data_IF_122106549575
#
_entry.id   IF_122106549575
#
_cell.length_a   1.000
_cell.length_b   1.000
_cell.length_c   1.000
_cell.angle_alpha   90.00
_cell.angle_beta   90.00
_cell.angle_gamma   90.00
#
_symmetry.space_group_name_H-M   'P 1'
#
loop_
_entity.id
_entity.type
_entity.pdbx_description
1 polymer ?
#
# COMPACT_ATOMS: atom_id res chain seq x y z
N UNK A 1 -21.33 -2.91 -9.41
CA UNK A 1 -19.91 -3.56 -9.30
C UNK A 1 -19.66 -3.99 -7.52
N UNK A 2 -19.35 -5.18 -6.96
CA UNK A 2 -19.31 -5.07 -5.76
C UNK A 2 -18.49 -4.30 -5.15
N UNK A 3 -18.64 -2.98 -4.27
CA UNK A 3 -17.90 -2.47 -3.61
C UNK A 3 -16.20 -2.50 -3.08
N UNK A 4 -15.38 -2.13 -3.26
CA UNK A 4 -14.01 -2.53 -2.39
C UNK A 4 -13.73 -1.82 -1.93
N UNK A 5 -13.25 -2.03 -0.27
CA UNK A 5 -12.73 -0.93 0.56
C UNK A 5 -11.02 -1.40 0.77
N UNK A 6 -10.01 -0.54 0.36
CA UNK A 6 -9.06 -0.48 0.10
C UNK A 6 -8.07 0.51 1.77
N UNK A 7 -7.41 0.02 2.40
CA UNK A 7 -6.61 0.68 3.23
C UNK A 7 -4.63 0.67 2.87
N UNK A 8 -4.38 1.21 2.94
CA UNK A 8 -3.26 1.86 2.52
C UNK A 8 -2.64 2.73 3.45
N UNK A 9 -1.82 1.84 3.69
CA UNK A 9 -0.84 2.04 5.36
C UNK A 9 0.82 2.43 5.12
N UNK A 10 1.30 2.85 6.10
CA UNK A 10 2.77 3.49 6.18
C UNK A 10 3.20 4.39 6.63
N UNK A 11 4.57 4.59 6.59
CA UNK A 11 5.33 5.89 7.28
C UNK A 11 5.51 7.06 6.64
N UNK A 12 5.32 8.47 6.88
CA UNK A 12 5.25 9.22 6.05
C UNK A 12 6.67 9.60 5.04
N UNK A 13 6.60 9.90 3.89
CA UNK A 13 7.59 9.74 3.09
C UNK A 13 7.82 8.98 1.81
N UNK A 14 6.96 7.65 2.30
CA UNK A 14 7.06 6.41 1.56
C UNK A 14 6.45 6.45 -0.03
N UNK A 15 5.59 7.14 0.22
CA UNK A 15 4.75 7.70 -1.19
C UNK A 15 3.42 7.08 -0.96
N UNK A 16 2.97 6.68 -0.29
CA UNK A 16 1.37 6.66 0.26
C UNK A 16 0.52 7.28 -0.41
N UNK A 17 0.50 8.70 -0.20
CA UNK A 17 -0.31 9.77 -0.64
C UNK A 17 -0.27 9.43 -2.45
N UNK A 18 0.81 9.32 -3.02
CA UNK A 18 0.78 8.92 -4.47
C UNK A 18 0.10 7.84 -4.88
N UNK A 19 0.39 6.73 -4.64
CA UNK A 19 0.05 5.49 -4.62
C UNK A 19 -1.53 5.38 -4.72
N UNK A 20 -2.02 5.74 -3.41
CA UNK A 20 -3.47 5.81 -3.10
C UNK A 20 -4.23 7.24 -4.36
N UNK A 21 -3.60 8.11 -4.60
CA UNK A 21 -4.50 9.08 -5.47
C UNK A 21 -3.69 8.50 -7.26
N UNK A 22 -3.27 7.70 -7.82
CA UNK A 22 -2.84 7.22 -9.16
C UNK A 22 -3.50 5.97 -8.69
N UNK A 23 -4.14 4.95 -7.77
CA UNK A 23 -5.44 4.33 -7.68
C UNK A 23 -6.79 4.95 -7.40
N UNK A 24 -6.98 6.22 -7.11
CA UNK A 24 -7.93 6.93 -7.42
C UNK A 24 -8.26 7.46 -8.89
N UNK A 25 -7.15 7.69 -9.68
CA UNK A 25 -7.04 8.01 -10.77
C UNK A 25 -7.42 6.77 -11.88
N UNK A 26 -7.06 6.06 -11.45
CA UNK A 26 -6.86 4.34 -12.15
C UNK A 26 -8.44 4.29 -12.50
N UNK A 27 -9.23 4.40 -11.35
CA UNK A 27 -10.46 4.11 -11.17
C UNK A 27 -11.89 4.92 -11.93
N UNK A 28 -11.03 6.52 -12.11
CA UNK A 28 -12.30 7.35 -12.12
C UNK A 28 -11.93 7.41 -14.76
N UNK A 29 -10.78 7.17 -14.58
CA UNK A 29 -10.63 6.64 -15.61
C UNK A 29 -11.55 5.30 -16.37
N UNK A 30 -11.19 4.75 -15.87
CA UNK A 30 -12.20 3.41 -15.93
C UNK A 30 -13.82 3.80 -15.66
N UNK A 31 -14.16 5.11 -15.49
CA UNK A 31 -15.92 5.41 -14.84
C UNK A 31 -16.36 4.67 -13.86
N UNK A 32 -15.09 4.03 -12.67
CA UNK A 32 -15.61 3.53 -11.51
C UNK A 32 -15.89 4.75 -10.86
N UNK A 33 -17.11 4.91 -9.96
CA UNK A 33 -16.60 5.50 -8.64
C UNK A 33 -16.02 5.44 -7.67
N UNK A 34 -15.26 6.64 -7.36
CA UNK A 34 -14.46 6.05 -6.18
C UNK A 34 -14.36 7.28 -4.98
N UNK A 35 -13.72 6.90 -3.92
CA UNK A 35 -13.87 7.69 -2.30
C UNK A 35 -12.56 7.67 -1.83
N UNK A 36 -11.62 8.37 -1.39
CA UNK A 36 -10.48 8.55 -1.02
C UNK A 36 -10.57 9.54 0.24
N UNK A 37 -9.74 8.68 1.36
CA UNK A 37 -9.89 9.77 2.58
C UNK A 37 -8.29 9.70 3.26
N UNK A 38 -7.67 10.36 3.64
CA UNK A 38 -6.35 10.67 4.55
C UNK A 38 -6.73 10.89 5.61
N UNK A 39 -5.75 10.08 6.83
CA UNK A 39 -5.58 10.34 8.01
C UNK A 39 -4.06 10.81 7.94
N UNK A 40 -3.95 11.21 8.85
CA UNK A 40 -1.98 11.90 9.04
C UNK A 40 -2.48 11.56 10.89
N UNK A 41 -1.19 11.24 11.29
CA UNK A 41 -0.64 11.62 12.53
C UNK A 41 0.48 13.05 12.11
N UNK A 42 0.22 13.31 13.91
CA UNK A 42 0.87 14.70 14.03
C UNK A 42 2.47 15.08 13.62
N UNK A 43 2.77 13.89 13.73
CA UNK A 43 4.18 14.12 13.00
C UNK A 43 4.68 14.31 11.56
N UNK A 44 5.09 14.82 10.73
CA UNK A 44 5.10 15.50 9.41
C UNK A 44 6.00 14.46 8.95
N UNK A 45 7.16 14.05 9.42
CA UNK A 45 7.83 12.96 8.98
C UNK A 45 8.25 11.54 9.92
N UNK A 46 8.29 10.39 9.72
CA UNK A 46 8.24 9.53 10.13
C UNK A 46 7.06 9.21 11.00
N UNK A 47 5.71 10.00 11.38
CA UNK A 47 4.46 9.67 11.32
C UNK A 47 3.59 8.93 10.50
N UNK A 48 2.58 7.63 11.31
CA UNK A 48 1.43 7.16 10.41
C UNK A 48 0.62 7.99 9.32
N UNK A 49 0.74 6.95 8.07
CA UNK A 49 0.10 7.57 7.32
C UNK A 49 -1.12 6.68 7.10
N UNK A 50 -2.26 6.79 7.19
CA UNK A 50 -3.63 6.02 6.51
C UNK A 50 -4.24 6.63 5.50
N UNK A 51 -4.64 5.83 4.16
CA UNK A 51 -5.17 6.60 3.32
C UNK A 51 -6.44 5.11 3.05
N UNK A 52 -7.88 5.43 2.90
CA UNK A 52 -8.62 4.78 2.23
C UNK A 52 -9.03 5.26 1.16
N UNK A 53 -9.39 4.11 0.27
CA UNK A 53 -9.67 4.17 -1.45
C UNK A 53 -10.46 3.17 -1.69
N UNK A 54 -11.53 3.53 -1.86
CA UNK A 54 -12.99 2.82 -1.50
C UNK A 54 -13.28 2.70 -3.24
N UNK A 55 -13.69 1.49 -3.86
CA UNK A 55 -14.08 1.45 -5.21
C UNK A 55 -15.62 1.20 -5.32
N UNK A 56 -16.28 1.92 -6.23
CA UNK A 56 -17.78 1.20 -6.49
C UNK A 56 -18.81 2.37 -5.95
N UNK A 57 -19.77 1.88 -5.65
CA UNK A 57 -20.65 2.76 -5.04
C UNK A 57 -20.81 3.32 -3.57
N UNK A 58 -20.03 3.95 -3.01
CA UNK A 58 -20.02 4.21 -1.43
C UNK A 58 -20.81 5.33 -0.93
N UNK A 59 -20.83 5.77 -0.01
CA UNK A 59 -21.42 7.13 0.38
C UNK A 59 -20.54 7.29 1.48
N UNK A 60 -19.69 6.58 2.39
CA UNK A 60 -18.15 7.06 3.66
C UNK A 60 -17.16 6.61 3.44
N UNK A 61 -16.47 7.80 3.36
CA UNK A 61 -15.04 7.61 2.96
C UNK A 61 -14.46 6.80 4.27
N UNK A 62 -15.01 6.29 5.18
CA UNK A 62 -15.05 5.78 6.59
C UNK A 62 -14.61 4.05 5.93
N UNK A 63 -13.96 3.44 6.34
CA UNK A 63 -13.49 1.88 7.11
C UNK A 63 -13.72 1.41 8.20
N UNK A 64 -15.05 0.76 8.50
CA UNK A 64 -14.94 0.43 10.12
C UNK A 64 -13.92 -0.64 10.13
N UNK A 65 -13.84 -0.68 11.45
CA UNK A 65 -12.94 -1.97 12.20
C UNK A 65 -13.29 -3.33 11.20
N UNK A 66 -12.39 -4.50 10.53
CA UNK A 66 -13.09 -5.61 10.19
C UNK A 66 -13.72 -5.48 8.82
N UNK A 67 -13.54 -4.13 7.88
CA UNK A 67 -14.37 -3.87 7.06
C UNK A 67 -13.31 -4.01 5.68
N UNK A 68 -12.43 -3.55 5.37
CA UNK A 68 -11.25 -3.96 4.75
C UNK A 68 -10.78 -5.35 3.93
N UNK A 69 -11.57 -5.20 2.42
CA UNK A 69 -10.79 -5.95 1.33
C UNK A 69 -9.28 -6.63 1.18
N UNK A 70 -8.99 -5.02 1.01
CA UNK A 70 -7.46 -5.12 1.09
C UNK A 70 -7.04 -4.33 1.82
N UNK A 71 -5.14 -4.88 2.22
CA UNK A 71 -4.52 -4.01 3.60
C UNK A 71 -3.20 -3.52 2.62
N UNK A 72 -2.78 -2.56 2.19
CA UNK A 72 -1.97 -2.52 1.98
C UNK A 72 -0.66 -1.78 2.02
N UNK A 73 0.50 -2.39 2.51
CA UNK A 73 1.09 -1.81 3.73
C UNK A 73 2.35 -1.33 3.24
N UNK A 74 3.44 -0.78 3.31
CA UNK A 74 4.43 -0.16 3.25
C UNK A 74 5.35 -0.15 4.13
N UNK A 75 4.81 -0.62 5.49
CA UNK A 75 5.78 -0.66 6.40
C UNK A 75 5.30 -1.94 7.65
N UNK A 76 6.38 -2.78 8.03
CA UNK A 76 5.71 -4.22 8.89
C UNK A 76 4.71 -3.53 9.89
N UNK A 77 5.56 -2.64 10.51
CA UNK A 77 4.70 -2.21 12.36
C UNK A 77 3.56 -1.74 11.76
N UNK A 78 3.55 -0.55 10.92
CA UNK A 78 2.33 0.00 10.27
C UNK A 78 1.42 -1.04 9.83
N UNK A 79 1.57 -2.35 9.22
CA UNK A 79 0.95 -3.11 9.23
C UNK A 79 0.05 -4.01 10.41
N UNK A 80 1.04 -4.21 11.34
CA UNK A 80 0.66 -4.71 12.90
C UNK A 80 -0.24 -3.75 13.13
N UNK A 81 -0.01 -2.61 13.54
CA UNK A 81 -0.91 -1.91 14.13
C UNK A 81 -1.92 -1.50 13.00
N UNK A 82 -2.32 -1.50 12.03
CA UNK A 82 -3.44 -1.08 10.95
C UNK A 82 -4.60 -2.23 11.01
N UNK A 83 -4.24 -3.32 12.13
CA UNK A 83 -4.90 -4.83 11.48
C UNK A 83 -5.84 -5.02 12.02
N UNK A 84 -6.55 -3.69 13.46
CA UNK A 84 -7.73 -3.39 13.78
C UNK A 84 -9.35 -3.24 12.44
N UNK A 85 -8.26 -2.95 11.17
CA UNK A 85 -9.12 -2.46 9.88
C UNK A 85 -9.34 -3.85 9.61
N UNK A 86 -8.89 -4.88 9.17
CA UNK A 86 -8.52 -6.46 8.88
C UNK A 86 -9.66 -7.67 9.27
N UNK A 87 -9.98 -8.21 8.56
CA UNK A 87 -10.89 -9.51 8.72
C UNK A 87 -10.02 -10.83 8.21
N UNK A 88 -10.05 -12.07 8.25
CA UNK A 88 -9.78 -12.66 8.19
C UNK A 88 -9.28 -13.47 7.02
N UNK A 89 -10.62 -12.55 5.76
CA UNK A 89 -10.36 -12.35 4.55
C UNK A 89 -10.07 -11.29 3.94
N UNK A 90 -9.21 -10.54 4.26
CA UNK A 90 -8.63 -9.48 4.11
C UNK A 90 -7.47 -10.22 3.24
N UNK A 91 -6.63 -9.32 2.08
CA UNK A 91 -5.58 -9.51 1.56
C UNK A 91 -5.04 -8.36 2.25
N UNK A 92 -3.69 -8.98 2.76
CA UNK A 92 -2.71 -8.32 3.07
C UNK A 92 -1.58 -8.22 2.54
N UNK A 93 -1.05 -6.95 2.34
CA UNK A 93 0.31 -7.13 0.84
C UNK A 93 1.17 -5.90 1.64
N UNK A 94 2.08 -6.59 2.47
CA UNK A 94 3.11 -5.99 3.31
C UNK A 94 4.89 -5.76 2.70
N UNK A 95 5.09 -4.80 2.68
CA UNK A 95 6.36 -4.57 2.33
C UNK A 95 7.40 -4.63 3.95
N UNK A 96 8.88 -6.18 3.79
CA UNK A 96 8.80 -6.60 4.79
C UNK A 96 10.25 -5.91 4.90
N UNK A 97 11.08 -4.63 4.81
CA UNK A 97 11.92 -3.48 4.79
C UNK A 97 11.22 -2.62 6.21
N UNK A 98 11.89 -3.00 7.17
CA UNK A 98 11.65 -1.78 8.15
C UNK A 98 11.92 -0.37 8.34
N UNK A 99 11.19 0.77 8.49
CA UNK A 99 11.47 1.93 8.50
C UNK A 99 11.45 2.30 9.93
N UNK A 100 12.27 1.83 10.91
CA UNK A 100 12.12 2.36 12.71
C UNK A 100 11.29 3.67 12.83
N UNK A 101 10.43 3.84 13.85
CA UNK A 101 10.07 5.21 14.40
C UNK A 101 11.32 5.90 14.88
N UNK A 102 11.38 7.16 15.00
CA UNK A 102 11.78 8.34 15.41
C UNK A 102 11.76 7.84 17.12
N UNK A 103 11.28 7.29 17.96
CA UNK A 103 11.11 7.26 19.17
C UNK A 103 12.20 5.50 19.28
N UNK A 104 12.63 4.52 18.48
CA UNK A 104 13.12 3.86 18.42
C UNK A 104 14.42 4.17 17.96
N UNK A 105 14.91 5.08 17.07
CA UNK A 105 16.12 5.30 16.77
C UNK A 105 16.30 6.39 17.71
N UNK A 106 15.69 7.20 18.87
CA UNK A 106 16.32 7.32 19.89
C UNK A 106 16.79 6.86 21.18
N UNK A 107 16.31 5.15 21.21
CA UNK A 107 16.44 4.40 22.30
C UNK A 107 15.12 4.29 22.94
N UNK A 108 14.33 4.77 22.44
CA UNK A 108 12.51 4.93 23.56
C UNK A 108 11.99 3.94 23.55
N UNK A 109 12.37 3.08 22.33
CA UNK A 109 11.46 2.08 22.35
C UNK A 109 12.50 0.71 21.64
N UNK A 110 11.78 -0.58 21.53
CA UNK A 110 12.52 -1.96 20.83
C UNK A 110 11.23 -1.62 19.57
N UNK A 111 12.02 -2.01 18.32
CA UNK A 111 11.50 -2.06 17.06
C UNK A 111 11.30 -3.97 17.22
N UNK A 112 10.51 -4.22 17.01
CA UNK A 112 10.15 -5.87 17.28
C UNK A 112 10.72 -6.51 16.00
N UNK A 113 11.35 -7.85 16.10
CA UNK A 113 11.76 -8.31 14.97
C UNK A 113 10.73 -8.89 14.06
N UNK A 114 11.08 -8.67 12.56
CA UNK A 114 10.25 -8.99 11.34
C UNK A 114 9.59 -10.34 11.83
N UNK A 115 10.32 -11.35 11.96
CA UNK A 115 9.44 -12.60 12.15
C UNK A 115 8.39 -12.83 12.80
N UNK A 116 8.42 -11.98 14.46
CA UNK A 116 7.86 -11.74 15.34
C UNK A 116 6.10 -10.91 14.91
N UNK A 117 6.56 -10.19 14.14
CA UNK A 117 5.04 -9.25 12.74
C UNK A 117 4.55 -9.84 12.21
N UNK A 118 5.44 -10.80 11.48
CA UNK A 118 5.00 -11.83 10.31
C UNK A 118 4.05 -12.83 10.80
N UNK A 119 4.22 -13.35 12.13
CA UNK A 119 3.30 -14.34 12.81
C UNK A 119 2.75 -13.93 13.14
N UNK A 120 2.63 -12.82 14.17
CA UNK A 120 1.20 -12.12 14.28
C UNK A 120 0.24 -11.46 13.39
N UNK A 121 0.76 -11.05 12.42
CA UNK A 121 -0.42 -10.66 10.87
C UNK A 121 -1.00 -12.12 10.64
N UNK A 122 0.05 -13.25 10.35
CA UNK A 122 0.25 -14.53 9.75
C UNK A 122 -1.25 -15.44 10.93
N UNK A 123 -0.98 -15.14 12.09
CA UNK A 123 -2.11 -15.65 13.05
C UNK A 123 -3.96 -14.89 12.60
N UNK A 124 -3.67 -13.99 12.32
CA UNK A 124 -5.25 -13.38 12.57
C UNK A 124 -5.75 -13.30 10.95
N UNK A 125 -5.00 -13.42 9.61
CA UNK A 125 -5.31 -13.15 8.62
C UNK A 125 -4.73 -14.38 7.65
N UNK A 126 -5.68 -14.95 6.84
CA UNK A 126 -5.73 -16.10 5.95
C UNK A 126 -4.52 -15.69 5.04
N UNK A 127 -4.57 -14.39 4.07
CA UNK A 127 -4.06 -14.52 2.77
C UNK A 127 -2.78 -13.45 2.95
N UNK A 128 -1.74 -13.33 3.41
CA UNK A 128 -0.57 -12.38 3.71
C UNK A 128 0.27 -12.80 2.88
N UNK A 129 0.58 -11.54 1.61
CA UNK A 129 1.74 -11.16 0.64
C UNK A 129 3.12 -10.68 1.13
N UNK A 130 4.16 -11.04 1.62
CA UNK A 130 5.03 -10.35 2.33
C UNK A 130 6.98 -10.58 1.54
N UNK A 131 6.91 -9.21 1.28
CA UNK A 131 7.89 -9.18 0.34
C UNK A 131 8.85 -7.99 0.22
N UNK A 132 10.29 -8.31 0.08
CA UNK A 132 10.92 -6.88 -0.13
C UNK A 132 10.97 -5.98 -0.68
N UNK A 133 9.75 -4.79 -0.83
CA UNK A 133 9.77 -4.20 -1.79
C UNK A 133 10.41 -3.10 -2.33
N UNK A 134 11.06 -2.75 -0.77
CA UNK A 134 12.39 -1.90 -1.30
C UNK A 134 13.32 -2.39 -1.96
N UNK A 135 14.16 -3.20 -1.75
CA UNK A 135 14.90 -3.63 -2.59
C UNK A 135 14.42 -4.29 -4.13
N UNK A 136 13.12 -4.49 -4.44
CA UNK A 136 12.77 -4.24 -5.65
C UNK A 136 12.30 -2.69 -6.50
N UNK A 137 12.33 -2.05 -5.38
CA UNK A 137 12.88 -0.27 -5.83
C UNK A 137 13.80 0.12 -6.14
N UNK A 138 14.95 -0.43 -5.58
CA UNK A 138 16.35 -0.31 -5.54
C UNK A 138 16.89 -0.71 -6.92
N UNK A 139 16.14 -1.94 -7.20
CA UNK A 139 16.61 -2.42 -8.44
C UNK A 139 15.44 -2.21 -9.76
N UNK A 140 14.42 -1.47 -9.38
CA UNK A 140 14.55 -0.42 -10.51
C UNK A 140 14.93 0.72 -10.87
N UNK A 141 15.93 1.78 -10.08
CA UNK A 141 16.92 2.31 -10.14
C UNK A 141 16.26 3.70 -9.45
N UNK A 142 15.48 3.19 -8.70
CA UNK A 142 14.83 4.21 -7.99
C UNK A 142 14.49 4.17 -6.52
N UNK A 143 15.03 4.38 -5.33
CA UNK A 143 14.43 3.87 -4.45
C UNK A 143 13.55 3.97 -3.53
N UNK A 144 12.85 5.69 -4.02
CA UNK A 144 11.66 6.09 -4.07
C UNK A 144 10.70 5.85 -4.45
N UNK A 145 10.94 4.49 -5.10
CA UNK A 145 9.92 3.89 -6.37
C UNK A 145 8.84 3.17 -5.49
N UNK A 146 9.26 2.75 -3.83
CA UNK A 146 8.22 1.86 -3.60
C UNK A 146 7.24 1.87 -3.58
N UNK A 147 6.58 2.90 -3.48
CA UNK A 147 5.28 2.98 -3.99
C UNK A 147 4.16 2.45 -5.15
N UNK A 148 5.37 2.32 -6.31
CA UNK A 148 5.01 1.66 -7.74
C UNK A 148 5.40 0.30 -7.38
N UNK A 149 6.06 -0.24 -6.84
CA UNK A 149 6.42 -1.70 -6.54
C UNK A 149 5.55 -2.03 -5.06
N UNK A 150 4.59 -1.11 -4.90
CA UNK A 150 3.48 -2.08 -3.95
C UNK A 150 2.08 -2.42 -4.85
N UNK A 151 2.31 -0.90 -5.77
CA UNK A 151 0.33 -0.79 -6.50
C UNK A 151 0.96 -1.72 -7.74
N UNK A 152 1.91 -1.80 -7.99
CA UNK A 152 1.94 -3.64 -9.09
C UNK A 152 1.60 -4.66 -8.08
N UNK A 153 2.16 -4.95 -6.97
CA UNK A 153 1.69 -6.21 -6.01
C UNK A 153 0.00 -5.77 -6.20
N UNK A 154 -0.34 -5.29 -5.77
CA UNK A 154 -1.87 -5.07 -5.43
C UNK A 154 -2.25 -5.40 -6.90
N UNK A 155 -2.35 -4.72 -8.27
CA UNK A 155 -2.44 -5.14 -9.34
C UNK A 155 -2.27 -6.72 -9.35
N UNK A 156 -1.22 -6.87 -8.89
CA UNK A 156 -1.11 -8.38 -9.46
C UNK A 156 -1.64 -9.84 -8.43
N UNK A 157 -2.24 -9.00 -7.65
CA UNK A 157 -2.95 -10.01 -6.47
C UNK A 157 -4.30 -10.22 -6.83
N UNK A 158 -4.72 -9.37 -7.62
CA UNK A 158 -5.96 -9.66 -8.54
C UNK A 158 -7.54 -9.64 -7.76
N UNK A 159 -7.07 -8.56 -6.73
CA UNK A 159 -8.15 -8.57 -5.65
C UNK A 159 -8.94 -7.26 -6.01
N UNK A 160 -8.79 -6.36 -6.69
CA UNK A 160 -9.70 -5.56 -7.12
C UNK A 160 -9.48 -5.05 -8.77
N UNK A 161 -10.80 -4.66 -9.35
CA UNK A 161 -11.18 -4.38 -10.46
C UNK A 161 -10.50 -3.62 -11.88
N UNK A 162 -9.15 -3.45 -11.18
CA UNK A 162 -8.24 -2.79 -11.93
C UNK A 162 -7.04 -3.56 -13.10
N UNK A 163 -6.70 -3.69 -13.57
CA UNK A 163 -5.67 -4.64 -14.70
C UNK A 163 -4.41 -3.26 -14.89
N UNK A 164 -3.44 -3.98 -14.96
CA UNK A 164 -1.98 -3.66 -15.20
C UNK A 164 -1.98 -2.82 -16.35
N UNK A 165 -2.52 -2.72 -17.57
CA UNK A 165 -2.76 -1.60 -18.52
C UNK A 165 -3.00 -0.64 -17.87
N UNK A 166 -4.41 -1.00 -17.41
CA UNK A 166 -4.91 0.94 -16.85
C UNK A 166 -4.05 1.06 -15.98
N UNK A 167 -3.84 0.81 -14.89
CA UNK A 167 -2.64 1.31 -14.24
C UNK A 167 -1.11 2.12 -14.43
N UNK A 168 -0.35 1.12 -15.54
CA UNK A 168 0.58 1.65 -16.24
C UNK A 168 0.39 2.97 -17.28
N UNK A 169 -1.33 3.22 -17.61
CA UNK A 169 -1.53 4.38 -18.26
C UNK A 169 -1.37 5.18 -17.03
N UNK A 170 -1.98 5.22 -16.24
CA UNK A 170 -2.04 6.36 -15.37
C UNK A 170 -0.89 6.71 -14.80
N UNK A 171 0.06 5.86 -14.12
CA UNK A 171 1.06 6.31 -13.80
C UNK A 171 2.30 7.30 -15.03
N UNK A 172 1.91 6.55 -16.36
CA UNK A 172 2.70 7.53 -17.60
C UNK A 172 1.96 8.61 -17.53
N UNK A 173 0.43 8.61 -17.01
CA UNK A 173 0.08 10.07 -18.02
C UNK A 173 0.39 11.11 -16.21
N UNK A 174 0.48 11.15 -15.28
CA UNK A 174 0.49 11.67 -13.64
C UNK A 174 1.29 11.15 -13.18
N UNK A 175 2.85 10.86 -13.83
CA UNK A 175 4.27 11.17 -12.77
C UNK A 175 4.46 11.33 -13.90
N UNK A 176 5.92 12.21 -13.31
CA UNK A 176 6.71 13.29 -13.75
C UNK A 176 7.65 12.19 -14.75
N UNK A 177 7.94 12.81 -16.05
CA UNK A 177 8.75 12.16 -17.40
C UNK A 177 9.74 11.69 -16.93
N UNK A 178 10.88 12.43 -15.72
CA UNK A 178 11.50 11.88 -15.58
C UNK A 178 12.03 10.48 -14.72
N UNK A 179 11.06 10.22 -13.74
CA UNK A 179 10.80 8.98 -13.22
C UNK A 179 10.10 8.03 -14.29
N UNK A 180 9.61 7.98 -15.18
CA UNK A 180 8.32 7.58 -15.60
C UNK A 180 9.12 5.72 -16.05
N UNK A 181 10.40 5.76 -17.02
CA UNK A 181 11.11 4.15 -16.84
C UNK A 181 11.36 3.74 -15.78
N UNK A 182 11.88 4.34 -14.56
CA UNK A 182 11.81 3.24 -13.13
C UNK A 182 10.99 3.45 -11.94
N UNK A 183 9.33 4.47 -12.44
CA UNK A 183 8.37 4.04 -12.07
C UNK A 183 7.56 2.49 -12.73
N UNK A 184 7.57 2.61 -14.15
CA UNK A 184 7.79 1.04 -14.90
C UNK A 184 7.90 0.20 -14.30
N UNK A 185 9.21 0.13 -14.50
CA UNK A 185 9.78 -0.76 -14.19
C UNK A 185 9.28 -1.37 -12.61
N UNK A 186 9.36 -0.27 -11.66
CA UNK A 186 9.22 -0.76 -10.18
C UNK A 186 7.91 -1.36 -10.10
N UNK A 187 6.54 -0.64 -10.83
CA UNK A 187 5.39 -1.54 -11.05
C UNK A 187 5.44 -2.88 -11.69
N UNK A 188 6.26 -2.75 -12.25
CA UNK A 188 6.20 -4.44 -12.95
C UNK A 188 7.04 -5.65 -12.58
N UNK A 189 8.13 -4.73 -11.60
CA UNK A 189 8.64 -5.63 -10.49
C UNK A 189 8.00 -6.09 -9.70
N UNK A 190 6.86 -5.00 -8.72
CA UNK A 190 5.88 -5.47 -7.98
C UNK A 190 4.88 -6.55 -8.36
N UNK A 191 4.37 -6.07 -9.73
CA UNK A 191 3.37 -7.04 -10.30
C UNK A 191 3.79 -8.90 -10.30
N UNK A 192 4.86 -9.14 -11.14
CA UNK A 192 5.97 -9.90 -10.57
C UNK A 192 5.78 -10.51 -9.48
N UNK A 193 6.14 -10.18 -8.37
CA UNK A 193 6.36 -10.67 -7.19
C UNK A 193 5.35 -11.28 -6.26
N UNK A 194 4.17 -11.40 -7.08
CA UNK A 194 3.18 -11.95 -6.30
C UNK A 194 2.38 -12.91 -7.38
N UNK A 195 2.66 -12.91 -8.36
CA UNK A 195 2.28 -14.30 -9.33
C UNK A 195 2.69 -15.43 -8.79
#
# INVERSE_FOLDING_TARGET
MEPKKIVVIGVGGQGNLLATNLLGEAALSLGMPVVASEIHGMAQRGGIVESAVLLGDISSPIISPGESDVFLSFEPLETLRGLSKCNRKTVVITNTRSMQPFTAALGQGVYPPLEEILSLIKSKIDKVIAFDGSALAEKAGNPLSLNMVMLGALIGSKTIPINASDMKETISTSTKKAFLESNLKAFDLGFAAVQ
#
